data_IF_675691369892
#
_entry.id   IF_675691369892
#
_cell.length_a   1.000
_cell.length_b   1.000
_cell.length_c   1.000
_cell.angle_alpha   90.00
_cell.angle_beta   90.00
_cell.angle_gamma   90.00
#
_symmetry.space_group_name_H-M   'P 1'
#
loop_
_entity.id
_entity.type
_entity.pdbx_description
1 polymer ?
#
# COMPACT_ATOMS: atom_id res chain seq x y z
N UNK A 1 -34.50 6.95 -47.35
CA UNK A 1 -34.27 5.50 -47.22
C UNK A 1 -32.56 5.36 -46.86
N UNK A 2 -31.90 5.87 -48.24
CA UNK A 2 -30.40 5.96 -48.00
C UNK A 2 -29.41 6.57 -46.63
N UNK A 3 -30.15 7.27 -46.73
CA UNK A 3 -29.65 8.33 -45.63
C UNK A 3 -29.44 7.95 -44.53
N UNK A 4 -30.66 6.87 -43.45
CA UNK A 4 -30.80 6.23 -42.99
C UNK A 4 -29.60 5.21 -42.38
N UNK A 5 -29.56 4.62 -44.10
CA UNK A 5 -28.70 3.40 -44.18
C UNK A 5 -27.56 4.34 -43.82
N UNK A 6 -27.13 4.95 -44.23
CA UNK A 6 -25.43 5.67 -43.97
C UNK A 6 -25.32 6.11 -42.73
N UNK A 7 -26.61 6.41 -41.85
CA UNK A 7 -25.86 6.66 -40.80
C UNK A 7 -26.08 5.23 -39.85
N UNK A 8 -26.84 4.61 -39.96
CA UNK A 8 -26.38 3.63 -39.54
C UNK A 8 -24.89 2.69 -39.66
N UNK A 9 -24.90 2.82 -40.97
CA UNK A 9 -23.38 2.31 -40.98
C UNK A 9 -22.10 3.02 -40.62
N UNK A 10 -22.57 3.95 -40.54
CA UNK A 10 -21.24 5.15 -39.51
C UNK A 10 -21.07 4.69 -38.29
N UNK A 11 -22.44 4.48 -37.55
CA UNK A 11 -22.44 3.95 -36.09
C UNK A 11 -22.04 2.86 -35.93
N UNK A 12 -22.63 1.93 -36.66
CA UNK A 12 -21.80 0.68 -36.42
C UNK A 12 -20.62 0.73 -36.74
N UNK A 13 -19.58 0.88 -38.02
CA UNK A 13 -18.18 1.36 -37.51
C UNK A 13 -17.73 1.55 -36.61
N UNK A 14 -18.11 2.82 -36.15
CA UNK A 14 -17.91 3.60 -34.85
C UNK A 14 -17.98 2.62 -33.57
N UNK A 15 -18.81 1.69 -33.51
CA UNK A 15 -19.24 0.66 -32.82
C UNK A 15 -18.03 -0.60 -32.67
N UNK A 16 -17.82 -0.78 -33.73
CA UNK A 16 -16.59 -1.98 -34.03
C UNK A 16 -15.54 -1.11 -33.79
N UNK A 17 -15.13 0.34 -33.86
CA UNK A 17 -14.21 0.89 -33.58
C UNK A 17 -13.85 0.83 -31.88
N UNK A 18 -14.84 1.29 -31.11
CA UNK A 18 -14.75 1.31 -29.63
C UNK A 18 -14.65 -0.03 -28.92
N UNK A 19 -15.49 -0.96 -30.01
CA UNK A 19 -15.46 -2.51 -29.23
C UNK A 19 -13.76 -3.08 -29.13
N UNK A 20 -12.74 -2.76 -30.72
CA UNK A 20 -11.58 -3.23 -30.70
C UNK A 20 -10.40 -2.45 -29.52
N UNK A 21 -10.64 -0.81 -29.86
CA UNK A 21 -9.96 0.04 -28.55
C UNK A 21 -10.17 -1.10 -27.00
N UNK A 22 -11.27 -1.03 -26.86
CA UNK A 22 -11.63 -2.03 -25.56
C UNK A 22 -10.97 -3.15 -25.20
N UNK A 23 -11.22 -3.87 -26.55
CA UNK A 23 -10.78 -5.35 -26.07
C UNK A 23 -9.29 -5.50 -26.39
N UNK A 24 -8.82 -4.69 -27.29
CA UNK A 24 -6.99 -4.85 -27.40
C UNK A 24 -6.10 -4.63 -25.81
N UNK A 25 -6.95 -3.64 -24.90
CA UNK A 25 -6.18 -4.10 -24.20
C UNK A 25 -6.63 -5.12 -22.26
N UNK A 26 -7.59 -5.99 -23.16
CA UNK A 26 -8.30 -6.95 -22.61
C UNK A 26 -7.21 -8.23 -22.81
N UNK A 27 -6.28 -8.55 -21.54
CA UNK A 27 -5.54 -9.72 -21.61
C UNK A 27 -6.39 -10.87 -20.56
N UNK A 28 -6.31 -12.12 -21.30
CA UNK A 28 -6.49 -12.96 -20.01
C UNK A 28 -5.96 -13.62 -19.00
N UNK A 29 -4.81 -13.54 -19.05
CA UNK A 29 -3.43 -13.33 -17.99
C UNK A 29 -3.80 -12.92 -16.52
N UNK A 30 -4.28 -11.51 -16.71
CA UNK A 30 -4.50 -10.35 -15.87
C UNK A 30 -5.16 -11.10 -14.62
N UNK A 31 -6.11 -12.04 -14.81
CA UNK A 31 -7.15 -12.90 -13.73
C UNK A 31 -6.09 -13.50 -13.11
N UNK A 32 -5.12 -14.33 -13.52
CA UNK A 32 -4.18 -15.47 -13.08
C UNK A 32 -3.11 -14.35 -12.27
N UNK A 33 -2.44 -13.29 -12.75
CA UNK A 33 -1.30 -12.46 -11.62
C UNK A 33 -2.09 -11.91 -11.02
N UNK A 34 -3.41 -11.00 -10.86
CA UNK A 34 -4.10 -10.67 -9.53
C UNK A 34 -4.07 -11.70 -8.65
N UNK A 35 -4.66 -12.82 -9.22
CA UNK A 35 -4.47 -13.49 -8.11
C UNK A 35 -3.88 -14.56 -7.59
N UNK A 36 -2.41 -14.40 -7.95
CA UNK A 36 -1.14 -14.97 -7.50
C UNK A 36 -0.69 -13.94 -6.69
N UNK A 37 -0.66 -12.61 -6.84
CA UNK A 37 -0.12 -11.25 -6.12
C UNK A 37 -1.13 -11.44 -4.85
N UNK A 38 -2.32 -11.39 -5.01
CA UNK A 38 -3.36 -11.82 -3.77
C UNK A 38 -2.68 -13.00 -2.69
N UNK A 39 -3.27 -14.46 -3.01
CA UNK A 39 -2.37 -15.28 -2.61
C UNK A 39 -1.29 -14.96 -1.72
N UNK A 40 -0.30 -14.29 -2.66
CA UNK A 40 1.24 -14.12 -2.58
C UNK A 40 0.88 -12.97 -1.32
N UNK A 41 0.66 -12.41 -0.91
CA UNK A 41 1.05 -11.41 0.07
C UNK A 41 0.01 -11.26 0.96
N UNK A 42 -1.44 -11.89 0.70
CA UNK A 42 -2.41 -11.91 1.55
C UNK A 42 -3.10 -13.23 2.36
N UNK A 43 -3.23 -14.04 1.06
CA UNK A 43 -3.86 -15.60 1.41
C UNK A 43 -2.42 -16.74 1.59
N UNK A 44 -1.21 -16.49 2.27
CA UNK A 44 -0.61 -17.78 1.78
C UNK A 44 -0.86 -18.77 3.21
N UNK A 45 -2.59 -19.33 2.91
CA UNK A 45 -2.57 -20.21 4.26
C UNK A 45 -1.84 -20.46 5.16
N UNK A 46 -1.04 -20.03 5.49
CA UNK A 46 -0.23 -20.47 6.77
C UNK A 46 -0.62 -19.33 8.20
N UNK A 47 -1.12 -20.17 8.76
CA UNK A 47 -1.75 -19.76 9.90
C UNK A 47 -1.06 -18.69 11.14
N UNK A 48 0.06 -18.48 10.75
CA UNK A 48 1.12 -17.49 11.18
C UNK A 48 1.08 -15.96 10.84
N UNK A 49 0.82 -16.06 9.55
CA UNK A 49 1.69 -15.49 8.85
C UNK A 49 0.57 -14.72 7.70
N UNK A 50 -0.37 -15.04 8.08
CA UNK A 50 -1.80 -14.88 6.73
C UNK A 50 -2.39 -13.10 7.19
N UNK A 51 -2.75 -12.58 6.48
CA UNK A 51 -2.90 -11.30 6.76
C UNK A 51 -4.28 -11.13 6.92
N UNK A 52 -5.27 -11.60 6.32
CA UNK A 52 -6.16 -12.39 6.84
C UNK A 52 -7.39 -12.60 8.27
N UNK A 53 -6.02 -13.06 9.30
CA UNK A 53 -6.06 -13.07 10.45
C UNK A 53 -5.80 -12.65 11.38
N UNK A 54 -5.08 -11.31 10.93
CA UNK A 54 -4.34 -10.03 11.84
C UNK A 54 -5.43 -9.94 12.78
N UNK A 55 -5.31 -9.67 13.91
CA UNK A 55 -6.52 -9.20 14.53
C UNK A 55 -5.76 -8.00 15.40
N UNK A 56 -4.03 -7.98 15.88
CA UNK A 56 -3.73 -7.38 17.05
C UNK A 56 -1.97 -6.72 16.23
N UNK A 57 -2.09 -5.42 16.98
CA UNK A 57 -0.68 -4.95 16.43
C UNK A 57 0.52 -5.68 16.46
N UNK A 58 0.49 -6.58 17.34
CA UNK A 58 1.52 -7.36 17.24
C UNK A 58 2.20 -7.92 15.99
N UNK A 59 0.67 -8.84 15.56
CA UNK A 59 0.51 -9.76 14.53
C UNK A 59 1.13 -9.37 13.40
N UNK A 60 0.04 -7.75 13.60
CA UNK A 60 0.41 -6.97 12.16
C UNK A 60 2.24 -6.50 12.00
N UNK A 61 2.87 -6.43 12.76
CA UNK A 61 4.16 -5.91 12.95
C UNK A 61 5.12 -7.38 12.59
N UNK A 62 4.67 -8.56 13.33
CA UNK A 62 5.25 -9.70 13.01
C UNK A 62 4.79 -10.03 11.35
N UNK A 63 4.32 -9.94 10.52
CA UNK A 63 3.41 -9.90 9.06
C UNK A 63 4.34 -9.45 8.14
N UNK A 64 4.28 -7.77 8.81
CA UNK A 64 4.88 -7.33 7.94
C UNK A 64 6.47 -7.77 7.64
N UNK A 65 7.33 -8.10 8.96
CA UNK A 65 8.69 -8.56 8.87
C UNK A 65 8.61 -9.33 8.23
N UNK A 66 8.08 -10.65 8.88
CA UNK A 66 8.66 -12.13 7.99
C UNK A 66 7.65 -12.53 7.04
N UNK A 67 6.60 -11.80 6.66
CA UNK A 67 5.98 -12.08 5.54
C UNK A 67 6.01 -11.12 4.19
N UNK A 68 5.72 -9.76 4.43
CA UNK A 68 5.35 -8.51 3.46
C UNK A 68 7.07 -8.23 2.95
N UNK A 69 7.92 -8.11 4.18
CA UNK A 69 9.28 -7.63 3.92
C UNK A 69 9.89 -8.55 2.94
N UNK A 70 10.15 -9.66 3.24
CA UNK A 70 10.56 -11.19 2.99
C UNK A 70 10.32 -11.10 1.55
N UNK A 71 9.06 -10.96 1.30
CA UNK A 71 8.52 -11.41 -0.03
C UNK A 71 8.67 -10.55 -1.24
N UNK A 72 8.66 -8.68 -1.06
CA UNK A 72 9.07 -7.68 -1.43
C UNK A 72 10.20 -7.76 -2.38
N UNK A 73 11.45 -8.64 -2.06
CA UNK A 73 12.42 -8.91 -2.48
C UNK A 73 12.89 -10.26 -2.80
N UNK A 74 13.94 -10.46 -3.81
CA UNK A 74 13.70 -11.95 -4.19
C UNK A 74 15.01 -12.48 -3.05
N UNK A 75 14.92 -13.68 -2.24
CA UNK A 75 15.21 -13.97 -1.22
C UNK A 75 16.32 -15.35 -1.75
N UNK A 76 17.14 -15.85 -1.22
CA UNK A 76 18.19 -16.83 -1.62
C UNK A 76 16.71 -18.46 -2.31
N UNK A 77 17.53 -18.55 -3.39
CA UNK A 77 16.86 -20.12 -3.63
C UNK A 77 16.89 -21.61 -2.80
N UNK A 78 15.83 -22.08 -3.06
CA UNK A 78 15.90 -23.39 -1.92
C UNK A 78 17.00 -23.79 -1.69
N UNK A 79 18.18 -23.91 -2.30
CA UNK A 79 19.73 -24.58 -2.25
C UNK A 79 20.44 -23.79 -1.78
N UNK A 80 20.29 -22.44 -0.99
CA UNK A 80 21.05 -21.09 -0.58
C UNK A 80 21.65 -20.47 -1.20
N UNK A 81 21.91 -20.90 -2.98
CA UNK A 81 22.08 -20.10 -3.71
C UNK A 81 21.52 -18.67 -3.91
N UNK A 82 22.72 -17.43 -3.75
CA UNK A 82 22.05 -16.25 -3.92
C UNK A 82 21.62 -16.32 -5.57
N UNK A 83 20.16 -15.31 -5.32
CA UNK A 83 19.54 -14.64 -6.32
C UNK A 83 20.22 -13.90 -7.50
N UNK A 84 20.85 -14.25 -8.06
CA UNK A 84 21.81 -13.57 -9.06
C UNK A 84 20.86 -13.09 -9.99
N UNK A 85 21.01 -11.93 -10.87
CA UNK A 85 20.34 -10.89 -11.63
C UNK A 85 18.63 -10.59 -11.29
N UNK A 86 18.44 -10.94 -10.34
CA UNK A 86 16.46 -11.02 -9.86
C UNK A 86 16.60 -9.59 -8.81
N UNK A 87 17.27 -8.73 -8.68
CA UNK A 87 17.97 -7.40 -7.95
C UNK A 87 16.60 -6.78 -8.39
N UNK A 88 15.32 -6.71 -7.66
CA UNK A 88 14.45 -6.39 -7.85
C UNK A 88 13.12 -6.68 -8.66
N UNK A 89 13.31 -7.90 -8.28
CA UNK A 89 12.23 -8.79 -8.46
C UNK A 89 11.74 -9.31 -7.09
N UNK A 90 10.85 -9.30 -7.11
CA UNK A 90 9.57 -10.09 -6.04
C UNK A 90 9.91 -11.56 -5.30
N UNK A 91 9.86 -12.10 -4.33
CA UNK A 91 10.12 -13.69 -3.98
C UNK A 91 9.89 -14.80 -4.80
N UNK A 92 8.56 -14.11 -5.82
CA UNK A 92 8.49 -15.34 -6.71
C UNK A 92 9.33 -15.39 -7.93
N UNK A 93 10.06 -14.90 -8.01
CA UNK A 93 11.30 -14.53 -9.09
C UNK A 93 10.88 -14.23 -10.24
N UNK A 94 9.58 -13.72 -10.61
CA UNK A 94 9.21 -13.15 -11.84
C UNK A 94 8.53 -12.03 -12.06
N UNK A 95 7.93 -11.54 -11.08
CA UNK A 95 7.31 -10.12 -11.18
C UNK A 95 8.40 -9.95 -10.30
N UNK A 96 8.24 -8.68 -11.23
CA UNK A 96 9.93 -7.00 -10.76
C UNK A 96 8.66 -6.10 -10.50
N UNK A 97 9.47 -5.64 -9.11
CA UNK A 97 9.11 -4.39 -8.14
C UNK A 97 10.22 -3.48 -8.33
N UNK A 98 8.81 -2.35 -9.02
CA UNK A 98 9.29 -0.92 -9.38
C UNK A 98 9.15 0.18 -8.26
N UNK A 99 10.24 0.66 -8.03
CA UNK A 99 10.67 1.80 -7.13
C UNK A 99 10.42 0.69 -5.58
N UNK A 100 9.72 1.24 -4.37
CA UNK A 100 10.14 0.88 -3.15
C UNK A 100 8.62 1.02 -2.36
N UNK A 101 8.61 0.13 -1.24
CA UNK A 101 7.40 0.19 -0.74
C UNK A 101 6.99 1.11 0.37
N UNK A 102 5.95 1.97 0.32
CA UNK A 102 6.66 3.23 0.89
C UNK A 102 5.08 2.91 2.07
N UNK A 103 5.12 3.21 3.24
CA UNK A 103 4.05 3.29 4.39
C UNK A 103 3.48 4.59 4.62
N UNK A 104 2.41 4.63 4.67
CA UNK A 104 1.39 6.35 5.65
C UNK A 104 1.11 6.00 6.53
N UNK A 105 0.84 6.72 8.13
CA UNK A 105 0.23 6.32 8.55
C UNK A 105 -0.55 7.40 9.13
N UNK A 106 -1.31 7.47 9.54
CA UNK A 106 -3.03 8.05 10.20
C UNK A 106 -3.03 8.49 11.31
N UNK A 107 -3.28 9.48 11.89
CA UNK A 107 -3.21 9.69 13.31
C UNK A 107 -4.31 10.76 13.68
N UNK A 108 -4.71 10.37 14.89
CA UNK A 108 -5.81 11.76 15.48
C UNK A 108 -5.60 12.62 16.86
N UNK A 109 -6.08 13.52 17.03
CA UNK A 109 -5.37 14.47 17.71
C UNK A 109 -6.05 13.56 19.29
N UNK A 110 -4.95 13.42 20.53
CA UNK A 110 -5.06 13.07 21.61
C UNK A 110 -5.97 14.22 22.24
N UNK A 111 -6.74 14.11 23.02
CA UNK A 111 -7.67 14.96 23.87
C UNK A 111 -7.60 14.12 25.39
N UNK A 112 -7.95 14.90 26.34
CA UNK A 112 -7.96 14.88 27.91
C UNK A 112 -9.26 14.65 27.93
N UNK A 113 -9.87 13.24 28.26
CA UNK A 113 -10.99 12.85 28.58
C UNK A 113 -11.54 13.72 29.65
N UNK A 114 -12.87 13.49 29.52
CA UNK A 114 -13.80 14.41 30.36
C UNK A 114 -13.84 13.53 31.49
N UNK A 115 -13.92 12.60 32.09
CA UNK A 115 -13.79 11.79 33.17
C UNK A 115 -12.22 11.25 32.84
N UNK A 116 -11.10 11.47 33.78
CA UNK A 116 -9.83 11.35 33.69
C UNK A 116 -9.75 10.18 35.17
N UNK A 117 -11.04 9.67 35.57
CA UNK A 117 -10.87 8.63 36.41
C UNK A 117 -10.73 6.91 35.35
N UNK A 118 -11.30 7.34 34.43
CA UNK A 118 -11.23 5.74 33.42
C UNK A 118 -9.82 5.43 33.00
N UNK A 119 -9.60 7.17 32.20
CA UNK A 119 -8.33 6.95 30.95
C UNK A 119 -7.99 8.50 30.87
N UNK A 120 -6.49 8.85 30.94
CA UNK A 120 -6.71 10.33 30.77
C UNK A 120 -6.22 10.63 29.62
N UNK A 121 -6.37 10.07 28.39
CA UNK A 121 -6.53 9.96 27.00
C UNK A 121 -7.54 9.59 26.22
N UNK A 122 -8.11 10.29 25.45
CA UNK A 122 -9.59 10.10 24.89
C UNK A 122 -8.96 10.51 23.86
N UNK A 123 -8.82 9.54 22.85
CA UNK A 123 -9.14 9.40 20.90
C UNK A 123 -10.16 9.48 20.61
N UNK A 124 -10.73 10.28 19.36
CA UNK A 124 -11.83 10.08 18.25
C UNK A 124 -11.63 9.54 17.41
N UNK A 125 -13.28 8.72 17.07
CA UNK A 125 -13.05 8.23 15.34
C UNK A 125 -12.08 9.29 14.28
N UNK A 126 -11.42 8.86 13.26
CA UNK A 126 -10.84 9.88 12.31
C UNK A 126 -12.16 10.46 11.24
N UNK A 127 -11.35 11.84 11.89
CA UNK A 127 -12.16 12.62 10.44
C UNK A 127 -11.51 13.86 10.37
N UNK A 128 -11.49 14.86 9.08
CA UNK A 128 -10.13 15.29 8.39
C UNK A 128 -10.25 16.67 9.68
N UNK A 129 -11.06 16.87 10.04
CA UNK A 129 -10.67 18.27 11.65
C UNK A 129 -10.23 17.59 12.67
N UNK A 130 -10.06 16.00 13.07
CA UNK A 130 -9.46 15.54 13.67
C UNK A 130 -8.13 14.94 13.53
N UNK A 131 -7.31 14.83 11.89
CA UNK A 131 -6.29 14.46 12.23
C UNK A 131 -5.51 15.08 12.91
N UNK A 132 -4.56 14.71 13.10
CA UNK A 132 -3.36 15.43 13.88
C UNK A 132 -2.29 15.52 12.26
N UNK A 133 -1.83 17.05 12.73
CA UNK A 133 -1.02 17.35 11.28
C UNK A 133 0.40 17.87 12.46
N UNK A 134 0.31 17.60 13.59
CA UNK A 134 1.60 18.04 14.48
C UNK A 134 3.08 17.31 14.02
N UNK A 135 4.08 17.89 14.11
CA UNK A 135 5.55 17.34 13.80
C UNK A 135 5.47 17.14 14.85
N UNK A 136 6.26 15.74 14.75
CA UNK A 136 6.76 14.95 16.29
C UNK A 136 8.28 14.41 15.62
N UNK A 137 8.66 13.89 16.63
CA UNK A 137 10.40 13.57 16.61
C UNK A 137 9.93 11.58 16.49
N UNK A 138 10.75 11.25 16.28
CA UNK A 138 10.87 9.75 16.50
C UNK A 138 10.71 9.52 17.97
N UNK A 139 8.96 8.63 17.76
CA UNK A 139 8.64 7.84 18.80
C UNK A 139 7.70 8.69 19.15
N UNK A 140 7.14 9.75 18.50
CA UNK A 140 5.79 10.32 18.96
C UNK A 140 6.03 10.93 20.21
N UNK A 141 7.29 11.99 19.97
CA UNK A 141 7.22 12.45 20.87
C UNK A 141 7.10 13.93 20.95
N UNK A 142 7.09 15.18 21.46
CA UNK A 142 6.97 16.52 21.27
C UNK A 142 8.29 16.58 21.02
N UNK A 143 8.68 17.70 20.08
CA UNK A 143 9.78 18.60 19.82
C UNK A 143 10.30 19.11 21.54
N UNK A 144 11.04 18.81 21.76
CA UNK A 144 11.46 18.97 22.93
C UNK A 144 13.09 19.97 22.98
N UNK A 145 13.85 19.38 22.07
CA UNK A 145 15.20 19.29 21.84
C UNK A 145 16.00 18.19 20.61
N UNK A 146 17.01 19.38 20.07
CA UNK A 146 17.34 18.72 18.90
C UNK A 146 18.06 17.22 19.04
N UNK A 147 17.22 16.35 19.07
CA UNK A 147 18.61 14.99 19.01
C UNK A 147 19.16 14.82 17.49
N UNK A 148 20.08 15.01 17.23
CA UNK A 148 21.17 15.13 16.32
C UNK A 148 21.21 13.58 15.96
N UNK A 149 20.89 12.48 16.92
CA UNK A 149 21.45 10.89 16.78
C UNK A 149 20.83 10.04 15.29
N UNK A 150 19.35 10.73 15.10
CA UNK A 150 18.83 9.91 14.12
C UNK A 150 18.91 10.27 12.70
N UNK A 151 18.69 9.26 11.40
CA UNK A 151 19.17 9.70 10.02
C UNK A 151 17.84 10.25 9.58
N UNK A 152 18.28 11.25 8.62
CA UNK A 152 17.74 12.46 7.87
C UNK A 152 15.89 11.51 7.44
N UNK A 153 15.88 10.20 7.00
CA UNK A 153 14.83 9.61 6.89
C UNK A 153 13.88 9.33 7.63
N UNK A 154 14.43 8.53 8.52
CA UNK A 154 14.05 8.75 10.08
C UNK A 154 13.24 9.53 10.29
N UNK A 155 13.58 10.61 10.37
CA UNK A 155 13.22 11.85 11.46
C UNK A 155 11.97 12.65 10.04
N UNK A 156 11.89 12.43 9.04
CA UNK A 156 11.17 12.36 7.95
C UNK A 156 9.59 11.98 8.30
N UNK A 157 10.01 10.36 8.35
CA UNK A 157 9.03 9.56 8.69
C UNK A 157 8.10 10.17 10.06
N UNK A 158 8.33 11.09 10.68
CA UNK A 158 7.46 10.96 11.80
C UNK A 158 6.75 12.44 11.70
N UNK A 159 7.00 13.43 10.31
CA UNK A 159 6.93 14.65 9.77
C UNK A 159 5.68 14.43 9.12
N UNK A 160 4.99 14.66 9.39
CA UNK A 160 3.61 14.77 8.57
C UNK A 160 3.54 15.75 7.50
N UNK A 161 3.01 15.53 6.27
CA UNK A 161 3.19 15.97 4.82
C UNK A 161 1.60 15.50 4.51
N UNK A 162 0.99 16.93 3.59
CA UNK A 162 -0.39 17.54 3.10
C UNK A 162 -0.25 16.28 1.88
N UNK A 163 -1.60 16.24 1.29
CA UNK A 163 -1.58 15.34 0.23
C UNK A 163 -1.23 15.87 -0.76
N UNK A 164 -0.82 17.60 -1.17
CA UNK A 164 -0.83 18.31 -2.29
C UNK A 164 1.17 17.93 -2.49
N UNK A 165 1.79 17.77 -1.46
CA UNK A 165 2.82 17.06 -1.35
C UNK A 165 3.46 16.33 -2.07
N UNK A 166 2.52 15.12 -1.07
CA UNK A 166 2.42 13.59 -1.51
C UNK A 166 2.45 13.50 -2.98
N UNK A 167 2.32 14.00 -3.99
CA UNK A 167 1.49 13.98 -5.36
C UNK A 167 1.20 12.47 -5.70
N UNK A 168 0.68 12.13 -4.89
CA UNK A 168 -0.45 10.90 -4.95
C UNK A 168 -1.77 11.14 -5.14
N UNK A 169 -2.31 10.81 -6.42
CA UNK A 169 -3.69 10.91 -7.14
C UNK A 169 -4.74 10.53 -6.09
#
# INVERSE_FOLDING_TARGET
MWAIIREFLITLIFAILVLLITYLNREQNSFFQVNHLRAYFLDQRQTTVDYTKINTIDQYWYWLENSFVSNTRAQPWYNGDIPQYLNGFLNDKSNRFIGWATMRQLRVKSRLCPDQRISSICENSYSFSNEETQLFQTGWTNQTIEDETYNSSIIKAFNYTTSDELDTY
#
